data_IF_503054952852
#
_entry.id   IF_503054952852
#
_cell.length_a   1.000
_cell.length_b   1.000
_cell.length_c   1.000
_cell.angle_alpha   90.00
_cell.angle_beta   90.00
_cell.angle_gamma   90.00
#
_symmetry.space_group_name_H-M   'P 1'
#
loop_
_entity.id
_entity.type
_entity.pdbx_description
1 polymer ?
#
# COMPACT_ATOMS: atom_id res chain seq x y z
N UNK A 1 -48.21 14.48 -5.46
CA UNK A 1 -48.01 13.34 -5.02
C UNK A 1 -46.60 13.92 -4.60
N UNK A 2 -46.40 13.67 -3.58
CA UNK A 2 -44.78 13.99 -3.03
C UNK A 2 -44.01 12.64 -3.57
N UNK A 3 -42.90 13.22 -3.96
CA UNK A 3 -41.37 12.35 -4.00
C UNK A 3 -40.56 12.29 -2.81
N UNK A 4 -41.03 11.23 -2.19
CA UNK A 4 -40.01 11.38 -0.76
C UNK A 4 -38.71 10.79 -1.08
N UNK A 5 -37.59 11.80 -0.61
CA UNK A 5 -36.22 12.09 -0.78
C UNK A 5 -36.19 10.15 0.33
N UNK A 6 -35.17 9.43 0.19
CA UNK A 6 -34.20 9.09 0.60
C UNK A 6 -34.15 7.56 -0.24
N UNK A 7 -32.73 7.73 -1.25
CA UNK A 7 -32.31 6.54 -1.90
C UNK A 7 -30.72 5.83 -1.05
N UNK A 8 -30.52 5.99 -0.12
CA UNK A 8 -28.95 6.18 0.43
C UNK A 8 -29.34 4.60 1.67
N UNK A 9 -30.27 3.63 1.25
CA UNK A 9 -30.25 2.29 1.71
C UNK A 9 -29.76 1.37 1.43
N UNK A 10 -28.86 0.71 2.17
CA UNK A 10 -28.25 -0.93 1.84
C UNK A 10 -27.65 -1.20 1.22
N UNK A 11 -26.22 -1.04 0.99
CA UNK A 11 -24.83 -1.80 0.70
C UNK A 11 -24.89 -3.00 2.21
N UNK A 12 -26.41 -3.32 3.28
CA UNK A 12 -26.18 -4.14 4.06
C UNK A 12 -26.82 -5.77 2.98
N UNK A 13 -27.27 -5.50 1.67
CA UNK A 13 -27.90 -6.80 0.69
C UNK A 13 -26.83 -7.77 0.36
N UNK A 14 -25.24 -7.75 0.52
CA UNK A 14 -24.00 -8.84 -0.37
C UNK A 14 -24.58 -9.56 1.06
N UNK A 15 -25.16 -10.55 1.38
CA UNK A 15 -25.43 -11.46 1.82
C UNK A 15 -24.35 -12.53 1.72
N UNK A 16 -23.38 -12.69 1.84
CA UNK A 16 -22.48 -14.09 1.71
C UNK A 16 -23.06 -15.06 2.66
N UNK A 17 -23.73 -15.95 2.22
CA UNK A 17 -24.65 -16.73 2.82
C UNK A 17 -23.73 -18.01 4.21
N UNK A 18 -24.18 -17.07 5.40
CA UNK A 18 -24.09 -18.02 6.85
C UNK A 18 -23.90 -19.52 7.05
N UNK A 19 -24.64 -20.47 5.93
CA UNK A 19 -24.70 -21.87 5.97
C UNK A 19 -23.49 -22.63 5.20
N UNK A 20 -22.58 -23.50 5.63
CA UNK A 20 -22.10 -24.54 4.87
C UNK A 20 -22.71 -25.55 5.84
N UNK A 21 -23.78 -26.40 4.27
CA UNK A 21 -23.97 -28.02 5.04
C UNK A 21 -23.49 -28.57 5.47
N UNK A 22 -21.77 -28.95 4.98
CA UNK A 22 -20.72 -29.22 4.39
C UNK A 22 -19.62 -29.38 5.53
N UNK A 23 -20.04 -29.12 6.48
CA UNK A 23 -19.09 -29.26 7.92
C UNK A 23 -17.49 -27.96 7.53
N UNK A 24 -17.69 -27.36 6.21
CA UNK A 24 -16.49 -26.38 6.20
C UNK A 24 -17.32 -25.13 6.65
N UNK A 25 -16.85 -24.70 8.07
CA UNK A 25 -17.43 -23.62 8.80
C UNK A 25 -16.38 -22.17 7.97
N UNK A 26 -17.97 -21.52 7.22
CA UNK A 26 -17.69 -20.71 6.47
C UNK A 26 -16.85 -19.50 7.51
N UNK A 27 -15.63 -19.61 7.46
CA UNK A 27 -14.84 -18.52 7.43
C UNK A 27 -15.05 -17.41 7.29
N UNK A 28 -16.03 -16.32 7.41
CA UNK A 28 -15.80 -14.74 6.92
C UNK A 28 -14.70 -14.33 7.35
N UNK A 29 -14.20 -14.42 5.99
CA UNK A 29 -12.88 -13.48 5.77
C UNK A 29 -13.10 -11.79 5.23
N UNK A 30 -13.26 -11.08 6.64
CA UNK A 30 -13.59 -9.69 6.05
C UNK A 30 -12.40 -8.85 5.19
N UNK A 31 -13.07 -8.53 4.29
CA UNK A 31 -12.67 -7.45 3.15
C UNK A 31 -12.31 -5.78 4.23
N UNK A 32 -11.59 -5.18 4.21
CA UNK A 32 -11.96 -4.35 4.92
C UNK A 32 -10.33 -3.01 4.23
N UNK A 33 -10.84 -1.80 4.19
CA UNK A 33 -10.32 -0.72 3.23
C UNK A 33 -9.41 0.43 4.79
N UNK A 34 -8.10 -0.01 5.08
CA UNK A 34 -8.00 0.72 6.58
C UNK A 34 -7.66 2.39 5.03
N UNK A 35 -8.14 3.35 5.42
CA UNK A 35 -7.92 4.65 4.75
C UNK A 35 -7.61 5.83 6.21
N UNK A 36 -6.16 6.69 5.77
CA UNK A 36 -6.27 7.63 7.04
C UNK A 36 -5.93 9.00 5.91
N UNK A 37 -6.07 9.81 6.48
CA UNK A 37 -6.44 11.10 5.19
C UNK A 37 -5.28 12.20 6.09
N UNK A 38 -4.21 12.33 5.41
CA UNK A 38 -3.36 13.45 5.66
C UNK A 38 -3.70 15.12 5.30
N UNK A 39 -3.84 15.47 6.71
CA UNK A 39 -4.35 16.62 6.65
C UNK A 39 -3.34 17.86 6.79
N UNK A 40 -2.18 17.25 8.08
CA UNK A 40 -1.47 18.00 8.00
C UNK A 40 -0.16 18.04 7.44
N UNK A 41 0.83 18.59 7.11
CA UNK A 41 2.05 18.48 6.13
C UNK A 41 2.92 17.48 6.48
N UNK A 42 3.21 16.38 6.00
CA UNK A 42 4.05 15.00 5.97
C UNK A 42 5.75 15.82 6.02
N UNK A 43 6.54 14.81 6.82
CA UNK A 43 7.49 15.13 6.83
C UNK A 43 8.50 14.12 6.45
N UNK A 44 10.02 14.05 6.96
CA UNK A 44 10.97 13.33 6.85
C UNK A 44 11.11 12.43 8.06
N UNK A 45 10.14 12.86 8.85
CA UNK A 45 10.05 11.35 9.90
C UNK A 45 8.98 11.31 9.85
N UNK A 46 9.32 9.65 10.48
CA UNK A 46 7.90 8.52 10.29
C UNK A 46 6.58 9.13 11.12
N UNK A 47 6.10 9.25 11.03
CA UNK A 47 4.27 9.33 11.28
C UNK A 47 3.35 8.23 11.22
N UNK A 48 3.13 8.24 13.01
CA UNK A 48 1.85 7.56 13.08
C UNK A 48 0.51 7.93 12.78
N UNK A 49 -0.01 7.53 12.52
CA UNK A 49 -1.50 6.93 11.69
C UNK A 49 -2.27 7.11 12.93
N UNK A 50 -2.26 6.22 13.90
CA UNK A 50 -2.86 6.56 15.29
C UNK A 50 -3.83 4.73 14.57
N UNK A 51 -3.95 4.45 13.13
CA UNK A 51 -4.28 2.92 12.96
C UNK A 51 -3.45 2.18 12.92
N UNK A 52 -3.87 1.19 14.10
CA UNK A 52 -3.87 -0.58 14.70
C UNK A 52 -4.32 -1.30 13.21
N UNK A 53 -3.49 -2.37 12.46
CA UNK A 53 -3.69 -2.97 11.77
C UNK A 53 -4.43 -4.67 12.62
N UNK A 54 -5.53 -5.04 12.26
CA UNK A 54 -5.78 -6.40 12.63
C UNK A 54 -4.49 -7.47 12.95
N UNK A 55 -4.61 -8.16 14.26
CA UNK A 55 -3.54 -9.32 14.33
C UNK A 55 -4.00 -10.23 13.85
N UNK A 56 -4.56 -10.91 12.72
CA UNK A 56 -4.87 -11.83 12.14
C UNK A 56 -5.50 -11.53 10.37
N UNK A 57 -4.82 -11.57 9.55
CA UNK A 57 -5.23 -11.08 8.08
C UNK A 57 -4.23 -11.27 7.13
N UNK A 58 -4.44 -10.45 6.25
CA UNK A 58 -3.44 -10.61 4.89
C UNK A 58 -3.40 -9.02 4.35
N UNK A 59 -2.23 -8.09 4.46
CA UNK A 59 -2.37 -7.01 3.64
C UNK A 59 -2.14 -7.73 2.35
N UNK A 60 -2.85 -7.11 1.28
CA UNK A 60 -3.11 -7.27 -0.19
C UNK A 60 -2.50 -6.47 -0.69
N UNK A 61 -2.63 -5.21 -0.90
CA UNK A 61 -2.38 -3.39 -1.73
C UNK A 61 -2.31 -2.44 -0.68
N UNK A 62 -1.48 -1.64 -0.73
CA UNK A 62 -1.35 0.17 -0.91
C UNK A 62 -1.57 0.71 -1.71
N UNK A 63 -1.98 2.09 -1.46
CA UNK A 63 -1.35 3.22 -2.17
C UNK A 63 -2.13 4.53 -1.70
N UNK A 64 -1.42 5.12 -2.58
CA UNK A 64 -1.58 6.88 -2.20
C UNK A 64 -2.88 7.31 -3.16
N UNK A 65 -3.84 8.52 -2.69
CA UNK A 65 -4.36 8.80 -3.32
C UNK A 65 -4.32 10.56 -3.04
N UNK A 66 -4.11 11.06 -4.39
CA UNK A 66 -3.08 12.55 -3.75
C UNK A 66 -4.29 13.31 -4.37
N UNK A 67 -4.74 14.06 -3.59
CA UNK A 67 -5.47 15.23 -3.45
C UNK A 67 -4.91 17.22 -4.20
N UNK A 68 -3.68 16.85 -3.48
CA UNK A 68 -2.87 18.00 -3.85
C UNK A 68 -1.77 17.50 -4.22
N UNK A 69 -1.03 17.75 -5.34
CA UNK A 69 0.03 17.57 -5.62
C UNK A 69 1.42 18.20 -4.77
N UNK A 70 2.64 16.86 -4.35
CA UNK A 70 4.05 18.06 -3.76
C UNK A 70 4.55 18.32 -5.24
N UNK A 71 5.12 20.18 -4.99
CA UNK A 71 5.62 20.54 -6.05
C UNK A 71 6.98 20.73 -5.51
N UNK A 72 6.69 21.35 -4.48
CA UNK A 72 8.30 22.31 -3.91
C UNK A 72 9.54 21.05 -3.26
N UNK A 73 8.98 20.33 -2.80
CA UNK A 73 9.70 18.90 -2.19
C UNK A 73 10.86 18.57 -3.05
N UNK A 74 12.26 18.98 -2.49
CA UNK A 74 13.47 18.40 -3.17
C UNK A 74 13.28 16.89 -3.60
N UNK A 75 12.59 15.55 -2.56
CA UNK A 75 12.40 14.60 -2.64
C UNK A 75 10.75 14.19 -2.71
N UNK A 76 9.42 14.19 -3.84
CA UNK A 76 8.53 14.45 -3.77
C UNK A 76 7.97 12.65 -3.53
N UNK A 77 8.22 12.31 -2.84
CA UNK A 77 8.30 10.78 -2.21
C UNK A 77 7.39 10.24 -1.30
N UNK A 78 6.78 8.83 -1.11
CA UNK A 78 5.38 8.74 0.22
C UNK A 78 6.04 7.49 0.55
N UNK A 79 6.46 7.09 1.71
CA UNK A 79 6.76 5.50 2.14
C UNK A 79 5.62 5.58 2.90
N UNK A 80 5.22 3.90 2.61
CA UNK A 80 4.13 3.33 3.39
C UNK A 80 4.13 2.34 4.41
N UNK A 81 4.23 1.66 5.33
CA UNK A 81 4.68 0.46 6.22
C UNK A 81 4.17 0.81 7.29
N UNK A 82 5.31 -0.37 8.37
CA UNK A 82 4.44 -0.55 9.59
C UNK A 82 5.89 0.40 10.89
N UNK A 83 5.50 0.58 11.91
CA UNK A 83 6.02 1.34 12.48
C UNK A 83 7.72 0.82 12.91
N UNK A 84 8.23 1.61 12.62
CA UNK A 84 10.17 0.85 12.19
C UNK A 84 10.37 0.54 14.03
N UNK A 85 9.91 1.09 14.92
CA UNK A 85 10.36 0.88 16.44
C UNK A 85 9.34 -0.37 17.24
N UNK A 86 8.55 -0.64 16.26
CA UNK A 86 7.90 -2.20 16.31
C UNK A 86 8.47 -3.24 15.78
N UNK A 87 8.44 -4.27 16.63
CA UNK A 87 9.01 -5.64 16.60
C UNK A 87 8.81 -6.71 15.01
N UNK A 88 9.85 -6.26 13.78
CA UNK A 88 9.18 -5.94 12.54
C UNK A 88 8.85 -5.39 11.83
N UNK A 89 8.76 -3.88 12.25
CA UNK A 89 8.40 -2.67 11.78
C UNK A 89 9.35 -2.36 10.38
N UNK A 90 8.58 -1.72 9.42
CA UNK A 90 9.18 -1.37 8.07
C UNK A 90 8.65 -0.11 7.64
N UNK A 91 9.44 0.75 7.94
CA UNK A 91 8.30 2.17 7.28
C UNK A 91 8.18 1.68 5.74
N UNK A 92 8.91 1.28 4.50
CA UNK A 92 8.84 1.45 3.55
C UNK A 92 8.36 -0.30 3.19
N UNK A 93 7.52 -0.85 4.39
CA UNK A 93 7.05 -2.48 4.10
C UNK A 93 6.30 -2.35 2.84
N UNK A 94 5.44 -1.58 2.72
CA UNK A 94 4.15 -1.60 1.81
C UNK A 94 3.91 -0.86 0.34
N UNK A 95 4.76 0.36 0.84
CA UNK A 95 4.93 1.36 -0.60
C UNK A 95 6.34 2.00 0.15
N UNK A 96 7.63 2.10 -0.93
CA UNK A 96 9.04 2.58 -1.03
C UNK A 96 8.89 3.99 -2.43
N UNK A 97 9.70 4.74 -1.54
CA UNK A 97 9.67 5.83 -2.59
C UNK A 97 8.72 6.27 -3.95
N UNK A 98 7.13 6.48 -3.24
CA UNK A 98 5.78 6.61 -4.17
C UNK A 98 5.94 8.32 -4.75
N UNK A 99 6.26 8.43 -6.04
CA UNK A 99 5.95 9.42 -6.50
C UNK A 99 4.75 10.36 -5.93
N UNK A 100 4.59 11.45 -5.56
CA UNK A 100 3.46 12.15 -5.26
C UNK A 100 3.32 13.64 -5.84
N UNK A 101 4.15 13.77 -6.79
CA UNK A 101 4.47 15.12 -7.68
C UNK A 101 3.04 14.77 -8.73
N UNK A 102 1.94 14.23 -8.38
CA UNK A 102 1.02 14.89 -9.26
C UNK A 102 -0.41 14.18 -8.59
N UNK A 103 -1.11 14.44 -8.94
CA UNK A 103 -2.66 14.42 -8.33
C UNK A 103 -3.30 13.05 -9.02
N UNK A 104 -4.12 12.31 -8.35
CA UNK A 104 -4.86 11.40 -8.32
C UNK A 104 -4.46 9.95 -7.75
N UNK A 105 -5.19 8.92 -8.08
CA UNK A 105 -4.79 7.58 -7.56
C UNK A 105 -3.37 6.98 -7.90
N UNK A 106 -2.76 6.82 -7.09
CA UNK A 106 -0.79 6.27 -7.27
C UNK A 106 -0.88 4.98 -6.95
N UNK A 107 -0.43 4.15 -7.68
CA UNK A 107 -0.21 2.74 -7.46
C UNK A 107 1.26 1.85 -7.18
N UNK A 108 1.55 1.91 -6.27
CA UNK A 108 3.51 1.24 -6.58
C UNK A 108 3.35 0.37 -7.72
N UNK A 109 4.63 -0.37 -8.04
CA UNK A 109 4.74 -0.99 -9.17
C UNK A 109 6.20 -1.10 -9.41
N UNK A 110 6.47 -2.19 -10.03
CA UNK A 110 7.78 -2.69 -10.03
C UNK A 110 8.07 -1.70 -11.11
N UNK A 111 9.25 -1.21 -11.31
CA UNK A 111 9.97 -0.29 -12.33
C UNK A 111 10.62 -0.97 -13.42
N UNK A 112 10.93 -0.89 -14.81
CA UNK A 112 11.76 -1.94 -15.15
C UNK A 112 12.93 -0.69 -15.51
N UNK A 113 14.44 -1.00 -15.84
CA UNK A 113 15.59 -0.30 -15.84
C UNK A 113 15.63 -0.79 -17.42
N UNK A 114 15.75 0.55 -18.53
CA UNK A 114 16.47 0.13 -19.40
C UNK A 114 17.98 0.15 -19.83
N UNK A 115 18.14 -0.60 -19.86
CA UNK A 115 19.47 -1.01 -20.01
C UNK A 115 20.32 -0.59 -21.71
N UNK A 116 21.28 -0.98 -22.08
CA UNK A 116 21.68 -0.78 -23.05
C UNK A 116 21.47 -1.87 -24.30
N UNK A 117 21.39 -2.98 -23.56
CA UNK A 117 20.81 -4.08 -24.50
C UNK A 117 19.94 -4.69 -24.09
N UNK A 118 19.47 -4.72 -22.96
CA UNK A 118 17.49 -5.34 -22.92
C UNK A 118 16.81 -4.11 -22.05
N UNK A 119 15.61 -4.06 -21.77
CA UNK A 119 14.94 -3.71 -20.27
C UNK A 119 14.86 -4.62 -19.38
N UNK A 120 15.52 -4.33 -18.18
CA UNK A 120 15.59 -5.75 -17.39
C UNK A 120 15.03 -5.10 -16.03
N UNK A 121 14.57 -5.73 -14.83
CA UNK A 121 14.31 -5.64 -13.12
C UNK A 121 15.53 -5.71 -12.79
N UNK A 122 16.04 -4.52 -12.04
CA UNK A 122 17.05 -4.45 -11.96
C UNK A 122 17.15 -4.68 -9.99
N UNK A 123 17.84 -5.58 -9.14
CA UNK A 123 18.13 -5.77 -7.93
C UNK A 123 18.04 -3.44 -7.11
N UNK A 124 18.58 -2.61 -7.84
CA UNK A 124 18.36 -1.13 -7.59
C UNK A 124 17.67 -0.52 -8.33
N UNK A 125 16.96 -1.30 -8.85
CA UNK A 125 15.90 0.16 -9.34
C UNK A 125 14.40 0.26 -8.49
N UNK A 126 14.28 1.37 -8.56
CA UNK A 126 13.37 2.56 -7.66
C UNK A 126 11.90 1.66 -8.03
N UNK A 127 11.98 0.57 -7.55
CA UNK A 127 10.73 -0.09 -7.60
C UNK A 127 10.09 0.87 -6.13
N UNK A 128 8.90 0.95 -6.46
CA UNK A 128 7.75 1.46 -5.26
C UNK A 128 7.04 0.57 -4.88
N UNK A 129 6.50 -0.90 -5.08
CA UNK A 129 6.13 -1.73 -4.43
C UNK A 129 7.42 -1.74 -3.13
N UNK A 130 6.67 -2.32 -1.65
CA UNK A 130 7.31 -2.09 -0.23
C UNK A 130 8.20 -3.58 0.27
N UNK A 131 8.78 -3.80 0.72
CA UNK A 131 9.53 -4.77 0.79
C UNK A 131 8.73 -6.02 1.01
N UNK A 132 7.34 -5.95 2.40
CA UNK A 132 7.25 -6.55 2.59
C UNK A 132 5.43 -6.77 1.89
N UNK A 133 5.56 -5.98 0.55
CA UNK A 133 4.28 -6.51 -0.26
C UNK A 133 4.95 -7.05 -1.58
N UNK A 134 6.44 -7.18 -1.40
CA UNK A 134 7.23 -7.91 -2.29
C UNK A 134 7.27 -9.40 -2.33
N UNK A 135 6.79 -9.97 -2.94
CA UNK A 135 7.10 -11.52 -2.56
C UNK A 135 7.83 -12.25 -3.14
N UNK A 136 8.61 -12.49 -4.30
CA UNK A 136 9.50 -12.47 -5.16
C UNK A 136 10.01 -11.34 -6.04
N UNK A 137 11.34 -11.26 -5.80
CA UNK A 137 12.30 -10.35 -6.95
C UNK A 137 13.19 -11.06 -7.85
N UNK A 138 13.39 -11.67 -8.42
CA UNK A 138 14.72 -12.09 -9.39
C UNK A 138 14.93 -11.00 -10.57
N UNK A 139 16.20 -10.42 -9.75
CA UNK A 139 17.03 -9.20 -10.17
C UNK A 139 17.39 -9.75 -11.48
N UNK A 140 17.37 -8.83 -12.71
CA UNK A 140 17.90 -9.08 -14.14
C UNK A 140 19.16 -8.17 -14.10
N UNK A 141 19.83 -8.67 -15.26
CA UNK A 141 20.98 -7.86 -15.11
C UNK A 141 21.27 -7.58 -16.85
N UNK A 142 21.70 -6.73 -17.23
CA UNK A 142 21.90 -5.74 -18.76
C UNK A 142 22.99 -6.18 -19.49
N UNK A 143 22.28 -7.74 -20.10
CA UNK A 143 23.61 -8.40 -20.78
C UNK A 143 22.88 -8.80 -22.12
N UNK A 144 23.40 -9.13 -23.00
CA UNK A 144 23.19 -9.13 -24.85
C UNK A 144 22.60 -10.48 -24.51
N UNK A 145 22.50 -11.40 -23.48
CA UNK A 145 22.57 -12.77 -23.69
C UNK A 145 21.03 -13.00 -22.88
N UNK A 146 20.52 -11.69 -22.43
CA UNK A 146 19.12 -12.17 -21.98
C UNK A 146 19.65 -12.06 -20.72
N UNK A 147 18.71 -11.60 -20.04
CA UNK A 147 18.61 -11.31 -18.13
C UNK A 147 17.52 -10.24 -17.91
N UNK A 148 16.54 -10.58 -18.33
CA UNK A 148 15.22 -9.82 -17.78
C UNK A 148 14.81 -9.68 -16.56
N UNK A 149 15.48 -10.31 -15.76
CA UNK A 149 14.71 -10.57 -14.19
C UNK A 149 13.49 -11.00 -14.38
N UNK A 150 12.19 -11.04 -12.75
CA UNK A 150 11.25 -11.30 -12.49
C UNK A 150 10.79 -11.01 -11.70
N UNK A 151 9.46 -10.68 -11.05
CA UNK A 151 9.22 -9.25 -10.19
C UNK A 151 7.40 -10.37 -9.55
N UNK A 152 7.06 -10.72 -8.96
CA UNK A 152 5.72 -10.43 -8.49
C UNK A 152 5.21 -9.75 -7.31
N UNK A 153 4.48 -9.52 -6.91
CA UNK A 153 3.47 -8.70 -5.38
C UNK A 153 2.91 -10.25 -5.02
N UNK A 154 3.57 -9.89 -3.70
CA UNK A 154 3.14 -10.72 -2.84
C UNK A 154 1.76 -10.35 -1.60
N UNK A 155 1.72 -10.57 -0.40
CA UNK A 155 0.80 -10.46 0.42
C UNK A 155 1.88 -10.28 1.39
N UNK A 156 1.47 -9.75 2.67
CA UNK A 156 2.04 -9.41 4.10
C UNK A 156 1.11 -9.97 4.97
N UNK A 157 1.45 -11.36 5.73
CA UNK A 157 0.57 -11.94 6.94
C UNK A 157 1.16 -11.11 8.12
N UNK A 158 -0.22 -10.80 8.74
CA UNK A 158 -0.68 -9.80 9.74
C UNK A 158 -0.40 -11.22 10.95
N UNK A 159 0.62 -10.90 11.84
CA UNK A 159 0.50 -12.12 12.72
C UNK A 159 0.83 -11.07 14.38
N UNK A 160 0.41 -9.18 14.16
CA UNK A 160 0.14 -9.32 15.38
C UNK A 160 1.01 -8.57 15.81
N UNK A 161 2.49 -8.84 15.93
CA UNK A 161 3.82 -8.03 16.34
C UNK A 161 4.07 -6.78 16.01
N UNK A 162 4.05 -6.91 14.65
CA UNK A 162 4.10 -4.72 13.90
C UNK A 162 2.59 -4.85 13.45
N UNK A 163 2.15 -3.51 13.70
CA UNK A 163 0.65 -3.45 13.39
C UNK A 163 0.20 -1.98 13.02
N UNK A 164 1.22 -1.21 13.91
CA UNK A 164 1.07 0.36 13.87
C UNK A 164 0.95 1.08 12.42
N UNK A 165 0.16 1.67 11.58
CA UNK A 165 0.43 2.07 9.66
C UNK A 165 1.22 3.04 10.17
N UNK A 166 2.28 3.46 9.76
CA UNK A 166 2.49 4.68 9.63
C UNK A 166 2.99 5.36 7.81
N UNK A 167 3.48 6.53 8.15
CA UNK A 167 4.25 6.97 6.58
C UNK A 167 5.00 7.92 6.83
N UNK A 168 5.77 8.32 5.93
CA UNK A 168 6.96 9.17 5.86
C UNK A 168 7.39 9.81 4.51
N UNK A 169 7.27 11.18 4.12
CA UNK A 169 7.93 11.87 2.71
C UNK A 169 9.51 11.43 2.95
N UNK A 170 9.51 11.69 1.79
CA UNK A 170 10.61 11.68 1.40
C UNK A 170 11.81 12.84 1.27
N UNK A 171 11.46 14.02 2.16
CA UNK A 171 12.17 15.32 2.27
C UNK A 171 11.02 16.12 3.25
N UNK A 172 11.86 16.55 4.37
CA UNK A 172 11.07 17.94 5.77
C UNK A 172 10.63 18.82 4.56
N UNK A 173 10.27 19.29 3.13
CA UNK A 173 9.52 20.32 2.83
C UNK A 173 8.32 20.30 1.90
N UNK A 174 7.72 19.23 2.21
CA UNK A 174 6.45 18.48 1.84
C UNK A 174 5.23 19.58 2.16
N UNK A 175 5.30 20.70 1.67
CA UNK A 175 4.26 22.05 2.09
C UNK A 175 2.58 21.47 1.48
N UNK A 176 2.79 21.70 0.47
CA UNK A 176 1.82 21.25 -0.71
C UNK A 176 0.64 19.52 -0.57
N UNK A 177 1.50 18.90 -0.19
CA UNK A 177 0.59 17.45 -1.07
C UNK A 177 -0.20 17.17 0.56
N UNK A 178 -1.32 16.91 0.13
CA UNK A 178 -2.82 16.51 0.45
C UNK A 178 -3.09 15.30 -0.32
N UNK A 179 -3.51 14.60 0.92
CA UNK A 179 -3.94 13.16 -0.08
C UNK A 179 -4.58 11.70 1.19
N UNK A 180 -4.40 10.87 0.62
CA UNK A 180 -5.06 9.76 1.56
C UNK A 180 -4.45 8.81 1.01
N UNK A 181 -3.59 7.97 2.24
CA UNK A 181 -2.85 6.43 2.04
C UNK A 181 -4.08 5.60 2.12
N UNK A 182 -3.96 4.51 1.69
CA UNK A 182 -5.03 3.44 1.75
C UNK A 182 -4.50 1.88 2.19
N UNK A 183 -4.46 0.85 2.62
CA UNK A 183 -4.19 0.01 2.90
C UNK A 183 -5.12 -1.27 2.76
N UNK A 184 -5.60 -2.23 1.99
CA UNK A 184 -6.79 -3.23 1.56
C UNK A 184 -5.86 -4.81 2.38
N UNK A 185 -6.72 -4.78 3.42
CA UNK A 185 -6.62 -5.70 4.37
C UNK A 185 -7.84 -7.40 3.91
N UNK A 186 -7.12 -8.54 4.46
CA UNK A 186 -8.08 -9.23 4.82
C UNK A 186 -8.15 -9.81 5.62
N UNK A 187 -8.76 -9.86 6.11
CA UNK A 187 -9.10 -9.98 8.02
C UNK A 187 -8.97 -11.24 8.09
N UNK A 188 -9.01 -12.20 8.86
CA UNK A 188 -9.26 -13.83 9.08
C UNK A 188 -9.79 -13.78 10.56
N UNK A 189 -10.82 -14.04 10.97
CA UNK A 189 -11.39 -14.01 12.55
C UNK A 189 -10.41 -14.97 13.28
#
# INVERSE_FOLDING_TARGET
>A
MVFARDEIASYAGLGFATGSTDGKQAVRTLVRLYRYKITTTPTGSEQDTGIDLPTTGFVIDAWVDVDTAEATGTTKTLDIGLLSTESGGDLDGFVDGLSVAAAGLIRPRFVPTVGSNNTYLGAAATHTVGALLTGTLIAGEDTAAGGDGFAMRGWHALNGTAKSLVYKAGSNDFAEFRGSISVLVLETP
#
